data_IF_582041109606
#
_entry.id   IF_582041109606
#
_cell.length_a   1.000
_cell.length_b   1.000
_cell.length_c   1.000
_cell.angle_alpha   90.00
_cell.angle_beta   90.00
_cell.angle_gamma   90.00
#
_symmetry.space_group_name_H-M   'P 1'
#
loop_
_entity.id
_entity.type
_entity.pdbx_description
1 polymer ?
#
# COMPACT_ATOMS: atom_id res chain seq x y z
N UNK A 1 -26.61 -5.66 -3.38
CA UNK A 1 -24.45 -6.12 -3.06
C UNK A 1 -23.68 -4.35 -3.33
N UNK A 2 -23.43 -4.25 -1.96
CA UNK A 2 -22.70 -2.87 -2.04
C UNK A 2 -21.36 -2.89 -2.68
N UNK A 3 -20.73 -2.64 -3.68
CA UNK A 3 -19.95 -2.20 -4.30
C UNK A 3 -18.66 -1.90 -3.65
N UNK A 4 -17.81 -3.09 -3.23
CA UNK A 4 -16.38 -2.40 -2.18
C UNK A 4 -15.69 -1.29 -2.65
N UNK A 5 -15.42 -0.88 -4.44
CA UNK A 5 -15.25 0.63 -4.17
C UNK A 5 -15.65 1.53 -4.15
N UNK A 6 -16.60 1.82 -4.01
CA UNK A 6 -17.60 2.74 -3.16
C UNK A 6 -17.23 3.02 -1.49
N UNK A 7 -16.45 1.82 -1.03
CA UNK A 7 -16.26 2.47 0.45
C UNK A 7 -14.85 2.07 0.81
N UNK A 8 -13.73 2.73 -0.35
CA UNK A 8 -12.45 2.50 0.17
C UNK A 8 -12.48 4.48 -0.21
N UNK A 9 -11.70 4.66 1.22
CA UNK A 9 -12.31 6.08 1.41
C UNK A 9 -10.73 6.93 1.67
N UNK A 10 -9.38 6.07 1.41
CA UNK A 10 -7.94 6.69 1.45
C UNK A 10 -7.15 5.69 0.33
N UNK A 11 -6.67 5.88 0.02
CA UNK A 11 -5.09 5.20 -0.19
C UNK A 11 -4.22 5.83 0.63
N UNK A 12 -2.98 4.73 0.96
CA UNK A 12 -2.10 4.88 1.93
C UNK A 12 -0.47 3.94 1.22
N UNK A 13 0.08 5.21 0.75
CA UNK A 13 1.35 4.37 0.32
C UNK A 13 2.55 4.26 1.49
N UNK A 14 2.98 3.15 1.67
CA UNK A 14 3.66 3.18 2.49
C UNK A 14 5.45 3.12 2.43
N UNK A 15 5.83 4.31 2.03
CA UNK A 15 7.07 4.28 1.60
C UNK A 15 8.05 4.31 2.72
N UNK A 16 8.06 3.97 3.99
CA UNK A 16 8.94 3.98 5.20
C UNK A 16 9.65 2.33 5.45
N UNK A 17 10.54 2.42 5.71
CA UNK A 17 11.40 1.19 5.72
C UNK A 17 13.20 1.05 5.70
N UNK A 18 13.81 0.78 6.07
CA UNK A 18 15.23 0.77 5.79
C UNK A 18 15.84 0.16 4.46
N UNK A 19 15.81 0.91 3.66
CA UNK A 19 16.43 0.54 2.51
C UNK A 19 17.77 0.22 2.16
N UNK A 20 18.36 0.11 3.45
CA UNK A 20 19.67 -0.56 3.48
C UNK A 20 20.33 -1.51 2.61
N UNK A 21 19.80 -2.66 2.30
CA UNK A 21 19.82 -3.91 0.81
C UNK A 21 19.84 -3.17 -0.57
N UNK A 22 19.05 -2.08 -0.62
CA UNK A 22 19.25 -1.24 -1.92
C UNK A 22 19.82 -0.03 -1.95
N UNK A 23 21.26 0.34 -0.79
CA UNK A 23 22.09 1.47 -0.59
C UNK A 23 21.37 2.64 -1.30
N UNK A 24 19.97 2.19 -1.75
CA UNK A 24 18.94 3.78 -2.07
C UNK A 24 17.63 3.67 -1.48
N UNK A 25 17.03 4.94 -1.20
CA UNK A 25 15.19 5.03 -1.33
C UNK A 25 14.71 4.22 -2.35
N UNK A 26 14.17 3.57 -1.94
CA UNK A 26 13.20 2.51 -3.26
C UNK A 26 12.05 3.55 -3.48
N UNK A 27 11.73 4.52 -3.26
CA UNK A 27 10.64 5.16 -3.09
C UNK A 27 10.72 6.24 -4.38
N UNK A 28 11.99 6.76 -4.16
CA UNK A 28 12.98 7.78 -5.37
C UNK A 28 13.93 6.75 -6.32
N UNK A 29 13.78 5.46 -6.53
CA UNK A 29 13.80 4.51 -7.52
C UNK A 29 13.20 5.13 -9.03
N UNK A 30 13.61 5.24 -10.24
CA UNK A 30 12.60 5.89 -11.18
C UNK A 30 13.53 5.78 -12.21
N UNK A 31 12.87 6.50 -13.46
CA UNK A 31 13.88 6.68 -14.78
C UNK A 31 14.16 8.50 -14.68
N UNK A 32 14.58 9.30 -15.67
CA UNK A 32 14.67 10.02 -15.73
C UNK A 32 13.58 11.54 -15.76
N UNK A 33 12.25 10.82 -15.67
CA UNK A 33 11.48 11.53 -15.89
C UNK A 33 10.26 11.46 -14.45
N UNK A 34 10.58 9.92 -13.86
CA UNK A 34 9.51 9.86 -12.52
C UNK A 34 10.00 8.87 -11.35
N UNK A 35 10.22 9.36 -10.40
CA UNK A 35 10.73 8.04 -9.25
C UNK A 35 9.19 7.33 -8.87
N UNK A 36 9.53 6.23 -8.24
CA UNK A 36 8.13 5.11 -8.33
C UNK A 36 6.94 5.58 -7.47
N UNK A 37 6.96 6.32 -6.82
CA UNK A 37 6.28 6.89 -5.52
C UNK A 37 5.53 7.72 -6.43
N UNK A 38 5.98 8.65 -7.17
CA UNK A 38 5.53 9.60 -8.16
C UNK A 38 4.82 8.79 -8.88
N UNK A 39 4.84 7.76 -10.08
CA UNK A 39 4.24 7.04 -10.62
C UNK A 39 2.83 6.75 -9.93
N UNK A 40 3.80 6.25 -8.54
CA UNK A 40 2.08 5.70 -7.75
C UNK A 40 0.81 6.44 -7.36
N UNK A 41 1.23 7.80 -7.60
CA UNK A 41 0.44 9.39 -6.87
C UNK A 41 0.09 10.01 -8.15
N UNK A 42 0.45 9.70 -9.09
CA UNK A 42 -0.14 9.63 -10.28
C UNK A 42 -1.33 9.01 -10.72
N UNK A 43 -0.82 7.66 -10.69
CA UNK A 43 -2.00 6.60 -11.06
C UNK A 43 -2.85 6.75 -10.08
N UNK A 44 -2.73 6.71 -8.74
CA UNK A 44 -3.86 6.93 -7.92
C UNK A 44 -4.66 8.32 -8.02
N UNK A 45 -3.89 9.30 -9.00
CA UNK A 45 -5.25 10.46 -8.75
C UNK A 45 -5.86 10.31 -10.38
N UNK A 46 -5.05 9.80 -11.33
CA UNK A 46 -6.08 9.14 -12.15
C UNK A 46 -7.30 8.20 -12.26
N UNK A 47 -7.23 7.29 -10.74
CA UNK A 47 -8.05 6.39 -10.91
C UNK A 47 -9.03 7.56 -9.82
N UNK A 48 -8.86 8.53 -9.04
CA UNK A 48 -9.72 9.22 -8.44
C UNK A 48 -9.44 10.71 -7.74
N UNK A 49 -9.49 11.80 -8.64
CA UNK A 49 -9.07 13.05 -7.92
C UNK A 49 -9.16 13.41 -6.58
N UNK A 50 -10.35 12.65 -6.18
CA UNK A 50 -11.00 13.33 -4.50
C UNK A 50 -10.25 12.35 -3.56
N UNK A 51 -10.18 11.08 -3.86
CA UNK A 51 -9.25 10.15 -2.89
C UNK A 51 -8.24 10.72 -2.47
N UNK A 52 -8.19 10.60 -0.91
CA UNK A 52 -7.01 11.26 -0.03
C UNK A 52 -5.72 10.27 0.05
N UNK A 53 -4.93 10.52 -1.06
CA UNK A 53 -3.58 9.58 -0.28
C UNK A 53 -2.98 10.24 0.55
N UNK A 54 -2.49 9.41 1.26
CA UNK A 54 -1.80 9.39 2.51
C UNK A 54 -0.06 8.64 2.37
N UNK A 55 0.90 9.30 2.61
CA UNK A 55 2.18 9.16 2.23
C UNK A 55 2.59 8.87 3.58
N UNK A 56 3.23 6.98 3.73
CA UNK A 56 3.75 6.89 5.37
C UNK A 56 4.98 6.47 5.37
N UNK A 57 6.11 7.71 4.75
CA UNK A 57 7.25 7.52 4.75
C UNK A 57 8.36 8.06 6.05
N UNK A 58 7.79 8.07 7.74
CA UNK A 58 8.37 8.83 8.46
C UNK A 58 8.47 9.73 8.98
N UNK A 59 10.06 9.92 8.98
CA UNK A 59 10.49 11.26 8.88
C UNK A 59 10.89 11.98 6.98
N UNK A 60 10.94 11.24 6.25
CA UNK A 60 10.95 11.99 4.84
C UNK A 60 9.83 12.00 4.55
N UNK A 61 10.32 13.30 3.57
CA UNK A 61 9.98 13.75 2.63
C UNK A 61 9.79 13.94 1.22
N UNK A 62 8.95 13.74 0.71
CA UNK A 62 9.36 13.47 -1.39
C UNK A 62 8.79 15.01 -1.54
N UNK A 63 9.53 16.01 -1.79
CA UNK A 63 9.36 16.98 -2.78
C UNK A 63 9.20 17.24 -3.96
N UNK A 64 8.96 16.25 -4.89
CA UNK A 64 8.29 16.21 -6.05
C UNK A 64 6.95 15.79 -5.53
N UNK A 65 6.23 15.13 -4.84
CA UNK A 65 4.79 15.36 -4.49
C UNK A 65 4.06 16.70 -3.95
N UNK A 66 4.56 17.30 -3.75
CA UNK A 66 4.06 18.86 -3.70
C UNK A 66 3.12 19.55 -4.22
N UNK A 67 3.90 19.12 -5.72
CA UNK A 67 2.47 19.68 -6.78
C UNK A 67 1.10 18.59 -6.67
N UNK A 68 1.31 17.32 -5.67
CA UNK A 68 -0.42 16.55 -5.72
C UNK A 68 -0.44 16.56 -4.44
N UNK A 69 -2.18 16.79 -4.35
CA UNK A 69 -2.65 17.11 -2.92
C UNK A 69 -2.83 15.58 -1.65
N UNK A 70 -1.62 15.58 -1.69
CA UNK A 70 -1.44 14.29 -0.84
C UNK A 70 -1.38 14.91 0.73
N UNK A 71 -1.25 13.94 1.60
CA UNK A 71 -0.97 14.41 2.75
C UNK A 71 0.03 12.89 3.55
N UNK A 72 1.16 13.98 3.92
CA UNK A 72 2.51 12.70 4.31
C UNK A 72 1.95 12.46 6.35
N UNK A 73 1.92 11.29 6.20
CA UNK A 73 1.74 11.02 7.78
C UNK A 73 2.69 10.55 8.19
N UNK A 74 3.44 10.78 9.86
CA UNK A 74 4.40 10.25 10.37
C UNK A 74 4.31 9.22 10.75
N UNK A 75 4.97 8.60 11.08
CA UNK A 75 4.97 6.75 11.75
C UNK A 75 4.31 7.27 13.21
N UNK A 76 3.65 6.58 14.05
CA UNK A 76 3.79 6.15 15.54
C UNK A 76 4.97 6.48 16.18
N UNK A 77 5.66 5.47 16.09
CA UNK A 77 7.32 5.21 16.65
C UNK A 77 7.85 5.02 15.44
N UNK A 78 8.96 5.42 15.99
CA UNK A 78 10.59 5.72 15.36
C UNK A 78 10.87 4.25 14.85
N UNK A 79 11.10 3.44 13.86
CA UNK A 79 11.68 2.26 13.32
C UNK A 79 10.90 1.12 13.81
N UNK A 80 9.43 1.22 13.98
CA UNK A 80 8.45 0.02 13.90
C UNK A 80 8.18 -0.63 12.55
N UNK A 81 8.83 -0.57 11.61
CA UNK A 81 8.82 -0.89 10.21
C UNK A 81 7.14 -0.40 9.65
N UNK A 82 6.93 -1.06 8.60
CA UNK A 82 5.67 -0.39 7.51
C UNK A 82 4.38 -1.04 8.36
N UNK A 83 4.29 -1.47 9.62
CA UNK A 83 2.88 -1.82 10.21
C UNK A 83 2.57 -0.61 10.82
N UNK A 84 3.85 0.25 11.38
CA UNK A 84 3.69 1.91 12.17
C UNK A 84 2.79 2.48 11.42
N UNK A 85 3.73 2.69 10.03
CA UNK A 85 2.77 3.46 8.94
C UNK A 85 1.47 3.03 8.26
N UNK A 86 0.66 1.80 8.81
CA UNK A 86 -0.56 1.32 8.08
C UNK A 86 -1.22 1.50 9.39
N UNK A 87 -0.98 1.52 10.56
CA UNK A 87 -1.44 2.09 12.15
C UNK A 87 -2.13 3.45 11.75
N UNK A 88 -0.89 4.05 11.38
CA UNK A 88 -0.85 6.02 11.37
C UNK A 88 -2.26 6.07 10.16
N UNK A 89 -1.80 5.51 9.10
CA UNK A 89 -3.21 5.78 7.57
C UNK A 89 -4.29 5.13 7.94
N UNK A 90 -3.97 4.35 9.24
CA UNK A 90 -5.87 3.56 9.51
C UNK A 90 -6.49 4.80 10.49
N UNK A 91 -5.39 5.56 11.58
CA UNK A 91 -5.77 6.58 12.13
C UNK A 91 -6.18 7.88 11.43
N UNK A 92 -5.54 8.33 10.66
CA UNK A 92 -5.87 9.56 9.75
C UNK A 92 -7.20 9.17 8.95
N UNK A 93 -7.56 8.20 8.43
CA UNK A 93 -8.57 8.02 7.71
C UNK A 93 -9.81 8.06 8.60
N UNK A 94 -9.74 7.21 9.81
CA UNK A 94 -10.62 7.19 10.56
C UNK A 94 -11.27 8.34 10.69
N UNK A 95 -9.92 9.41 11.52
CA UNK A 95 -10.71 10.57 12.20
C UNK A 95 -11.11 11.33 11.11
N UNK A 96 -11.27 11.23 10.01
CA UNK A 96 -12.28 11.90 8.72
C UNK A 96 -13.52 11.66 8.97
N UNK A 97 -13.96 11.05 10.25
CA UNK A 97 -15.56 10.91 10.78
C UNK A 97 -16.35 10.40 9.59
N UNK A 98 -15.86 9.01 8.89
CA UNK A 98 -16.19 7.79 8.19
C UNK A 98 -16.19 6.86 9.17
N UNK A 99 -17.03 6.41 9.69
CA UNK A 99 -17.18 5.15 10.86
C UNK A 99 -16.95 3.91 9.96
N UNK A 100 -17.28 3.82 8.45
CA UNK A 100 -17.20 2.72 7.22
C UNK A 100 -15.85 2.81 5.91
N UNK A 101 -15.27 1.93 6.17
CA UNK A 101 -14.65 1.72 4.84
C UNK A 101 -12.96 1.24 5.03
N UNK A 102 -12.50 1.34 3.85
CA UNK A 102 -11.87 0.56 3.69
C UNK A 102 -10.13 1.71 2.96
N UNK A 103 -9.29 1.69 3.78
CA UNK A 103 -8.09 2.13 3.41
C UNK A 103 -7.20 1.16 2.09
N UNK A 104 -7.30 1.93 0.92
CA UNK A 104 -6.09 0.79 0.08
C UNK A 104 -4.61 0.97 0.42
N UNK A 105 -4.14 -0.07 0.58
CA UNK A 105 -2.92 -0.35 0.92
C UNK A 105 -1.63 -0.49 0.36
N UNK A 106 -0.74 -0.21 0.09
CA UNK A 106 0.15 -0.45 -1.04
C UNK A 106 2.20 -0.09 -0.24
N UNK A 107 2.76 -1.22 -0.76
CA UNK A 107 4.09 -0.77 -0.43
C UNK A 107 4.80 0.24 -1.84
N UNK A 108 6.12 0.77 -1.58
CA UNK A 108 6.50 1.84 -2.67
C UNK A 108 7.50 0.67 -3.70
N UNK A 109 7.84 -0.72 -3.00
CA UNK A 109 8.19 -1.63 -3.95
C UNK A 109 7.62 -2.55 -4.86
N UNK A 110 6.75 -2.01 -5.81
CA UNK A 110 5.82 -2.83 -6.80
C UNK A 110 5.56 -1.47 -7.91
N UNK A 111 6.13 -2.89 -8.85
CA UNK A 111 5.76 -1.67 -10.57
C UNK A 111 4.65 -2.13 -11.23
N UNK A 112 3.70 -3.04 -10.67
CA UNK A 112 2.38 -2.93 -11.07
C UNK A 112 1.18 -1.86 -10.15
N UNK A 113 1.24 -0.86 -11.72
CA UNK A 113 -0.14 0.18 -11.16
C UNK A 113 -1.12 0.28 -9.94
N UNK A 114 -0.68 1.08 -9.29
CA UNK A 114 -2.09 0.89 -8.39
C UNK A 114 -3.16 0.69 -8.34
N UNK A 115 -3.78 1.24 -9.63
CA UNK A 115 -5.22 0.90 -10.24
C UNK A 115 -4.95 0.06 -10.44
N UNK A 116 -4.73 -1.02 -10.93
CA UNK A 116 -4.70 -2.76 -11.12
C UNK A 116 -5.10 -3.04 -10.22
N UNK A 117 -4.34 -2.90 -8.63
CA UNK A 117 -4.38 -3.46 -8.08
C UNK A 117 -5.33 -3.69 -7.27
N UNK A 118 -5.86 -2.41 -7.55
CA UNK A 118 -7.39 -1.27 -6.56
C UNK A 118 -8.46 -2.33 -7.22
N UNK A 119 -8.55 -2.32 -8.76
CA UNK A 119 -9.36 -3.14 -9.48
C UNK A 119 -9.58 -4.70 -9.10
N UNK A 120 -8.76 -5.17 -9.06
CA UNK A 120 -8.59 -6.74 -8.75
C UNK A 120 -9.01 -6.95 -7.21
N UNK A 121 -8.68 -6.49 -6.31
CA UNK A 121 -9.18 -6.09 -4.83
C UNK A 121 -10.50 -5.87 -4.81
N UNK A 122 -11.21 -4.49 -5.46
CA UNK A 122 -12.40 -4.05 -5.14
C UNK A 122 -13.29 -4.85 -6.24
N UNK A 123 -13.15 -5.79 -7.18
CA UNK A 123 -14.11 -6.70 -7.86
C UNK A 123 -13.82 -8.03 -7.59
N UNK A 124 -13.25 -8.42 -6.67
CA UNK A 124 -13.75 -9.75 -5.93
C UNK A 124 -13.31 -9.88 -4.34
N UNK A 125 -13.38 -8.38 -3.62
CA UNK A 125 -13.41 -8.36 -2.31
C UNK A 125 -14.52 -8.96 -1.76
N UNK A 126 -15.09 -9.88 -0.82
CA UNK A 126 -15.95 -10.19 -0.08
C UNK A 126 -16.09 -8.99 0.70
N UNK A 127 -17.48 -9.16 1.05
CA UNK A 127 -18.05 -7.63 1.96
C UNK A 127 -17.99 -8.05 3.31
N UNK A 128 -17.83 -9.00 4.01
CA UNK A 128 -17.81 -8.86 5.36
C UNK A 128 -16.36 -9.48 5.81
N UNK A 129 -15.45 -9.09 4.91
CA UNK A 129 -13.68 -9.51 5.54
C UNK A 129 -13.77 -7.98 6.43
N UNK A 130 -12.93 -7.83 7.24
CA UNK A 130 -11.92 -6.61 7.80
C UNK A 130 -10.93 -6.42 7.23
N UNK A 131 -10.39 -7.20 6.63
CA UNK A 131 -8.66 -7.12 5.56
C UNK A 131 -9.10 -8.18 4.37
N UNK A 132 -8.42 -7.86 3.39
CA UNK A 132 -8.60 -8.48 2.03
C UNK A 132 -7.20 -7.89 1.43
N UNK A 133 -6.63 -8.97 1.52
CA UNK A 133 -4.92 -9.30 0.89
C UNK A 133 -4.80 -10.22 -0.20
N UNK A 134 -3.88 -9.19 -1.30
CA UNK A 134 -3.25 -9.40 -2.64
C UNK A 134 -2.67 -10.45 -2.34
N UNK A 135 -2.88 -12.08 -3.08
CA UNK A 135 -2.43 -13.96 -3.21
C UNK A 135 -1.65 -13.87 -4.55
N UNK A 136 -0.28 -13.80 -4.73
CA UNK A 136 0.29 -14.30 -6.00
C UNK A 136 0.36 -15.56 -5.92
N UNK A 137 1.96 -15.93 -5.76
CA UNK A 137 2.44 -17.21 -5.38
C UNK A 137 2.64 -17.18 -3.80
N UNK A 138 3.01 -15.88 -3.71
CA UNK A 138 3.12 -15.87 -2.13
C UNK A 138 1.69 -14.98 -1.81
N UNK A 139 1.65 -14.52 -0.03
CA UNK A 139 0.99 -13.07 0.12
C UNK A 139 1.37 -12.50 0.32
N UNK A 140 0.86 -11.00 -0.43
CA UNK A 140 1.33 -9.86 0.00
C UNK A 140 0.38 -9.11 0.78
N UNK A 141 1.18 -9.39 2.07
CA UNK A 141 0.36 -8.24 2.90
C UNK A 141 0.30 -7.17 3.45
N UNK A 142 1.00 -6.44 2.72
CA UNK A 142 0.99 -4.92 2.41
C UNK A 142 -0.02 -4.25 1.35
N UNK A 143 -0.16 -5.12 0.54
CA UNK A 143 -1.07 -4.84 -0.86
C UNK A 143 -2.47 -5.46 -0.21
N UNK A 144 -3.73 -4.41 0.34
CA UNK A 144 -4.82 -5.09 0.06
C UNK A 144 -5.75 -3.67 0.66
N UNK A 145 -6.93 -4.18 1.17
CA UNK A 145 -8.44 -2.88 1.97
C UNK A 145 -7.56 -3.36 3.43
N UNK A 146 -7.82 -2.46 4.02
CA UNK A 146 -7.97 -2.67 5.53
C UNK A 146 -9.30 -1.88 6.21
N UNK A 147 -10.02 -1.91 6.99
CA UNK A 147 -11.41 -1.57 7.45
C UNK A 147 -10.57 -0.53 8.61
N UNK A 148 -11.02 0.60 8.06
CA UNK A 148 -10.58 1.50 8.80
C UNK A 148 -11.21 1.55 10.42
N UNK A 149 -11.94 0.55 10.90
CA UNK A 149 -12.75 -0.21 12.29
C UNK A 149 -11.64 -0.64 12.87
N UNK A 150 -10.10 -1.14 12.36
CA UNK A 150 -9.34 -1.23 12.56
C UNK A 150 -8.00 -0.84 13.08
N UNK A 151 -8.75 0.44 13.46
CA UNK A 151 -7.23 1.51 13.60
C UNK A 151 -7.01 1.74 15.01
N UNK A 152 -8.15 1.43 16.08
CA UNK A 152 -7.55 1.26 17.69
C UNK A 152 -7.20 -0.19 17.95
N UNK A 153 -6.86 -0.73 17.60
CA UNK A 153 -6.72 -2.60 18.27
C UNK A 153 -5.55 -2.60 16.89
N UNK A 154 -5.28 -1.86 15.64
CA UNK A 154 -4.06 -2.01 15.09
C UNK A 154 -3.07 -0.78 15.82
N UNK A 155 -3.40 -0.10 16.59
CA UNK A 155 -2.44 0.74 16.85
C UNK A 155 -1.87 0.32 18.75
N UNK A 156 -3.06 -0.16 19.38
CA UNK A 156 -2.72 -1.16 20.67
C UNK A 156 -1.77 -2.13 20.35
N UNK A 157 -1.80 -3.19 18.90
CA UNK A 157 -1.17 -4.03 18.37
C UNK A 157 0.47 -3.25 18.68
N UNK A 158 0.47 -2.59 17.54
CA UNK A 158 1.92 -1.76 17.29
C UNK A 158 2.57 -1.57 19.24
N UNK A 159 1.51 -0.62 19.67
CA UNK A 159 2.67 -0.23 20.81
C UNK A 159 2.40 -1.08 21.84
N UNK A 160 2.05 -2.40 21.83
CA UNK A 160 2.54 -3.73 22.99
C UNK A 160 3.66 -3.97 22.05
N UNK A 161 4.03 -3.53 21.07
CA UNK A 161 5.34 -4.18 20.45
C UNK A 161 4.84 -4.76 19.53
N UNK A 162 3.76 -5.44 18.72
CA UNK A 162 3.75 -5.82 17.25
C UNK A 162 4.28 -5.04 16.23
N UNK A 163 5.13 -6.83 14.95
CA UNK A 163 5.79 -5.81 14.16
C UNK A 163 5.25 -6.83 12.95
N UNK A 164 4.03 -7.44 12.76
CA UNK A 164 3.88 -8.15 11.82
C UNK A 164 2.72 -8.14 11.38
N UNK A 165 1.88 -7.63 10.31
CA UNK A 165 1.03 -7.82 9.77
C UNK A 165 -0.12 -9.50 10.03
N UNK A 166 1.17 -10.62 9.50
CA UNK A 166 0.21 -11.63 9.54
C UNK A 166 -0.33 -11.78 11.30
N UNK A 167 0.60 -11.53 12.29
CA UNK A 167 0.11 -11.54 13.79
C UNK A 167 -0.55 -10.69 14.28
N UNK A 168 -0.94 -9.72 13.40
CA UNK A 168 -1.66 -8.65 13.76
C UNK A 168 -3.20 -9.34 13.19
N UNK A 169 -3.40 -10.63 12.26
CA UNK A 169 -4.42 -10.66 11.55
C UNK A 169 -4.93 -12.67 11.99
N UNK A 170 -4.43 -12.69 13.06
CA UNK A 170 -4.33 -14.63 13.19
C UNK A 170 -5.69 -14.72 13.87
N UNK A 171 -6.40 -13.33 14.93
CA UNK A 171 -7.13 -13.51 15.25
C UNK A 171 -8.67 -12.96 14.87
N UNK A 172 -8.38 -12.20 13.09
CA UNK A 172 -9.34 -11.55 12.54
C UNK A 172 -9.62 -11.87 11.32
N UNK A 173 -10.78 -11.55 10.72
CA UNK A 173 -11.38 -11.92 9.86
C UNK A 173 -10.87 -11.31 8.16
N UNK A 174 -10.19 -12.02 7.82
CA UNK A 174 -9.72 -11.17 6.44
C UNK A 174 -9.45 -12.42 5.85
N UNK A 175 -9.96 -12.07 4.42
CA UNK A 175 -9.68 -13.12 2.94
C UNK A 175 -8.46 -12.36 1.88
N UNK A 176 -8.44 -13.54 1.04
CA UNK A 176 -7.39 -13.20 -0.25
C UNK A 176 -7.99 -13.12 -1.48
N UNK A 177 -7.42 -12.16 -2.32
CA UNK A 177 -8.15 -12.02 -3.88
C UNK A 177 -6.23 -12.38 -4.82
N UNK A 178 -6.99 -13.80 -5.58
CA UNK A 178 -5.93 -13.84 -6.58
C UNK A 178 -5.36 -13.05 -7.32
N UNK A 179 -3.96 -12.47 -7.78
CA UNK A 179 -3.49 -11.66 -8.69
C UNK A 179 -2.87 -12.22 -9.92
N UNK A 180 -3.24 -11.44 -10.79
CA UNK A 180 -3.09 -12.34 -12.12
C UNK A 180 -1.35 -12.35 -11.84
N UNK A 181 -1.05 -14.05 -12.52
CA UNK A 181 -0.04 -14.52 -12.86
C UNK A 181 1.25 -14.11 -13.40
N UNK A 182 0.84 -13.15 -14.41
CA UNK A 182 1.68 -12.10 -14.54
C UNK A 182 2.09 -11.17 -14.21
N UNK A 183 2.21 -10.44 -12.97
CA UNK A 183 2.06 -9.81 -11.82
C UNK A 183 3.42 -10.46 -10.81
N UNK A 184 3.60 -11.77 -10.49
CA UNK A 184 4.60 -12.13 -9.32
C UNK A 184 5.81 -11.69 -9.60
N UNK A 185 5.88 -11.26 -10.68
CA UNK A 185 7.76 -10.67 -10.52
C UNK A 185 7.82 -8.93 -10.28
N UNK A 186 6.53 -8.43 -10.12
CA UNK A 186 6.54 -7.27 -10.54
C UNK A 186 5.71 -6.52 -9.12
N UNK A 187 5.20 -7.57 -8.29
CA UNK A 187 4.59 -7.13 -7.18
C UNK A 187 5.52 -6.95 -5.72
N UNK A 188 6.53 -7.22 -6.02
CA UNK A 188 7.60 -6.74 -4.68
C UNK A 188 9.01 -6.85 -5.12
N UNK A 189 9.77 -6.37 -5.05
CA UNK A 189 11.70 -6.50 -5.20
C UNK A 189 12.14 -5.52 -4.28
N UNK A 190 13.36 -6.74 -3.60
CA UNK A 190 14.17 -6.11 -2.31
C UNK A 190 16.13 -5.68 -2.79
N UNK A 191 15.81 -5.92 -3.56
CA UNK A 191 17.72 -5.86 -4.55
C UNK A 191 17.45 -5.03 -5.82
N UNK A 192 18.60 -4.48 -5.93
CA UNK A 192 18.52 -3.65 -7.62
C UNK A 192 18.22 -5.06 -8.30
N UNK A 193 18.81 -6.25 -8.59
CA UNK A 193 18.74 -7.65 -9.26
C UNK A 193 17.39 -7.53 -9.78
N UNK A 194 16.45 -7.88 -8.48
CA UNK A 194 15.10 -8.19 -8.35
C UNK A 194 14.36 -7.10 -8.80
N UNK A 195 14.82 -5.87 -8.94
CA UNK A 195 14.29 -4.44 -9.57
C UNK A 195 14.26 -4.68 -11.08
N UNK A 196 15.73 -4.84 -11.62
CA UNK A 196 15.89 -5.28 -13.00
C UNK A 196 15.07 -5.86 -14.10
N UNK A 197 15.10 -7.45 -12.64
CA UNK A 197 14.01 -8.61 -13.26
C UNK A 197 12.22 -8.15 -13.22
N UNK A 198 12.43 -7.40 -12.32
CA UNK A 198 10.79 -6.76 -12.39
C UNK A 198 10.81 -5.73 -13.77
N UNK A 199 11.75 -4.69 -13.66
CA UNK A 199 11.32 -3.66 -14.76
C UNK A 199 11.26 -4.86 -16.06
N UNK A 200 12.13 -5.77 -16.38
CA UNK A 200 11.99 -6.59 -17.89
C UNK A 200 10.55 -7.33 -17.81
N UNK A 201 10.13 -7.81 -16.82
CA UNK A 201 8.82 -8.80 -16.78
C UNK A 201 7.56 -7.39 -17.15
N UNK A 202 7.89 -6.51 -16.64
CA UNK A 202 6.99 -5.24 -16.37
C UNK A 202 6.58 -4.65 -17.87
N UNK A 203 8.09 -4.57 -18.56
CA UNK A 203 7.74 -4.40 -20.37
C UNK A 203 7.62 -5.48 -20.96
N UNK A 204 7.71 -6.74 -20.54
CA UNK A 204 6.57 -7.71 -21.36
C UNK A 204 5.29 -7.70 -20.98
N UNK A 205 5.00 -7.58 -20.15
CA UNK A 205 3.66 -7.62 -19.74
C UNK A 205 2.60 -6.25 -20.08
N UNK A 206 3.18 -5.38 -20.52
CA UNK A 206 2.97 -3.86 -21.13
C UNK A 206 2.91 -3.94 -22.68
N UNK A 207 3.58 -4.72 -23.42
CA UNK A 207 4.19 -4.99 -24.81
C UNK A 207 3.11 -6.00 -25.30
N UNK A 208 1.78 -6.60 -25.07
CA UNK A 208 0.92 -7.55 -25.55
C UNK A 208 -0.04 -6.76 -25.17
#
# INVERSE_FOLDING_TARGET
MSNVSNAVIAAAILAGGDSQRMGEDKAALGDDDSSLIERQVKDLRDLSQSLPILICSGSRRYEVLNTYNVRHVPDLLNSAGPLAGLARALETAAATCIEQGYVFVLPTDSLIPPSHIYDCLTGAAPATSEVVLLKGERLHPLHGLFSVALAPCMQDYVESGGRSVMGFLDDRSWATVTAPRAWEPCLNFNTPDEYERALEAFVKMTSV
#
